data_IF_959461112789
#
_entry.id   IF_959461112789
#
_cell.length_a   1.000
_cell.length_b   1.000
_cell.length_c   1.000
_cell.angle_alpha   90.00
_cell.angle_beta   90.00
_cell.angle_gamma   90.00
#
_symmetry.space_group_name_H-M   'P 1'
#
loop_
_entity.id
_entity.type
_entity.pdbx_description
1 polymer ?
#
# COMPACT_ATOMS: atom_id res chain seq x y z
N UNK A 1 -9.83 -9.43 -4.26
CA UNK A 1 -9.82 -8.93 -5.71
C UNK A 1 -9.90 -10.03 -6.76
N UNK A 2 -11.17 -9.65 -7.71
CA UNK A 2 -11.29 -10.59 -8.69
C UNK A 2 -11.50 -10.10 -9.79
N UNK A 3 -10.15 -10.81 -10.68
CA UNK A 3 -10.17 -10.38 -12.05
C UNK A 3 -10.75 -11.34 -13.38
N UNK A 4 -11.51 -10.51 -14.24
CA UNK A 4 -12.06 -11.31 -15.77
C UNK A 4 -11.60 -11.14 -16.56
N UNK A 5 -11.32 -11.65 -16.99
CA UNK A 5 -11.14 -11.62 -19.33
C UNK A 5 -11.98 -11.11 -20.17
N UNK A 6 -12.76 -10.27 -20.76
CA UNK A 6 -13.96 -10.39 -21.40
C UNK A 6 -13.42 -10.57 -23.05
N UNK A 7 -14.59 -11.81 -23.39
CA UNK A 7 -14.06 -12.15 -25.07
C UNK A 7 -15.20 -11.34 -26.12
N UNK A 8 -15.11 -11.51 -26.98
CA UNK A 8 -16.04 -10.92 -28.25
C UNK A 8 -17.43 -11.03 -27.89
N UNK A 9 -17.65 -12.23 -27.36
CA UNK A 9 -19.16 -12.57 -27.40
C UNK A 9 -19.45 -12.21 -25.98
N UNK A 10 -19.25 -11.56 -25.02
CA UNK A 10 -19.66 -10.68 -24.13
C UNK A 10 -19.73 -11.68 -22.83
N UNK A 11 -18.64 -12.71 -23.47
CA UNK A 11 -18.60 -13.52 -21.74
C UNK A 11 -17.66 -13.27 -20.83
N UNK A 12 -17.69 -13.40 -19.81
CA UNK A 12 -16.56 -13.31 -18.63
C UNK A 12 -15.88 -14.40 -17.86
N UNK A 13 -14.49 -14.50 -18.01
CA UNK A 13 -13.88 -15.48 -17.47
C UNK A 13 -13.38 -15.22 -16.19
N UNK A 14 -13.04 -15.60 -15.07
CA UNK A 14 -12.43 -15.52 -14.09
C UNK A 14 -11.01 -15.92 -14.43
N UNK A 15 -9.87 -15.22 -14.30
CA UNK A 15 -8.57 -15.55 -14.74
C UNK A 15 -7.70 -14.72 -13.01
N UNK A 16 -6.47 -15.78 -12.94
CA UNK A 16 -5.83 -15.28 -12.40
C UNK A 16 -4.79 -13.98 -12.63
N UNK A 17 -4.08 -14.28 -13.82
CA UNK A 17 -3.65 -12.98 -14.03
C UNK A 17 -3.61 -12.21 -15.33
N UNK A 18 -3.17 -10.98 -15.59
CA UNK A 18 -3.49 -10.22 -16.97
C UNK A 18 -2.24 -10.18 -17.41
N UNK A 19 -2.11 -10.08 -18.87
CA UNK A 19 -0.73 -10.15 -19.87
C UNK A 19 -0.99 -8.57 -20.13
N UNK A 20 -1.98 -7.88 -20.01
CA UNK A 20 -2.60 -6.51 -20.31
C UNK A 20 -2.18 -6.33 -22.04
N UNK A 21 -2.43 -7.37 -23.05
CA UNK A 21 -2.48 -6.91 -24.29
C UNK A 21 -3.63 -6.15 -24.99
N UNK A 22 -2.92 -5.17 -25.85
CA UNK A 22 -4.07 -4.47 -26.65
C UNK A 22 -4.91 -4.78 -27.15
N UNK A 23 -5.48 -6.40 -27.53
CA UNK A 23 -6.83 -6.52 -27.91
C UNK A 23 -7.87 -7.06 -26.69
N UNK A 24 -7.03 -7.24 -25.87
CA UNK A 24 -7.52 -7.52 -24.08
C UNK A 24 -8.58 -6.02 -23.60
N UNK A 25 -10.01 -7.29 -23.21
CA UNK A 25 -10.06 -6.09 -21.93
C UNK A 25 -10.78 -6.92 -21.04
N UNK A 26 -10.37 -5.92 -19.51
CA UNK A 26 -10.51 -7.08 -17.95
C UNK A 26 -11.62 -6.11 -17.51
N UNK A 27 -11.81 -6.58 -16.53
CA UNK A 27 -12.61 -6.17 -15.26
C UNK A 27 -12.07 -6.82 -14.39
N UNK A 28 -11.78 -5.49 -13.64
CA UNK A 28 -11.19 -6.07 -12.56
C UNK A 28 -12.12 -5.09 -10.81
N UNK A 29 -12.40 -6.10 -10.12
CA UNK A 29 -13.59 -6.03 -9.45
C UNK A 29 -12.43 -5.90 -7.94
N UNK A 30 -12.09 -4.55 -6.66
CA UNK A 30 -11.21 -4.36 -6.22
C UNK A 30 -12.65 -3.85 -4.23
N UNK A 31 -13.66 -4.96 -4.69
CA UNK A 31 -14.07 -4.52 -3.78
C UNK A 31 -14.77 -2.68 -3.34
N UNK A 32 -14.29 -2.20 -3.32
CA UNK A 32 -14.01 -0.83 -2.99
C UNK A 32 -14.18 0.31 -4.59
N UNK A 33 -13.74 -0.40 -6.06
CA UNK A 33 -13.57 -0.30 -7.03
C UNK A 33 -13.63 -0.94 -8.07
N UNK A 34 -14.68 -0.99 -9.08
CA UNK A 34 -14.46 -1.90 -10.24
C UNK A 34 -13.87 -1.04 -11.43
N UNK A 35 -12.51 -1.69 -11.69
CA UNK A 35 -11.86 -1.11 -12.90
C UNK A 35 -12.23 -1.99 -14.15
N UNK A 36 -12.47 -1.15 -15.03
CA UNK A 36 -12.61 -1.72 -16.61
C UNK A 36 -11.13 -1.11 -17.51
N UNK A 37 -10.37 -2.01 -17.39
CA UNK A 37 -9.18 -1.61 -18.42
C UNK A 37 -9.33 -2.12 -20.18
N UNK A 38 -9.22 -0.68 -20.92
CA UNK A 38 -9.32 -0.75 -22.15
C UNK A 38 -7.99 -1.45 -22.78
N UNK A 39 -7.86 -2.07 -23.62
CA UNK A 39 -6.86 -2.21 -24.58
C UNK A 39 -6.69 -1.27 -25.66
N UNK A 40 -5.52 -0.46 -26.54
CA UNK A 40 -6.08 0.18 -27.55
C UNK A 40 -6.66 -0.29 -28.88
N UNK A 41 -6.25 -1.81 -28.98
CA UNK A 41 -6.78 -2.27 -30.01
C UNK A 41 -7.97 -3.34 -29.85
N UNK A 42 -8.70 -3.50 -28.64
CA UNK A 42 -9.65 -3.97 -28.54
C UNK A 42 -11.49 -3.61 -29.20
N UNK A 43 -11.95 -4.84 -29.45
CA UNK A 43 -13.34 -3.92 -30.18
C UNK A 43 -14.17 -3.46 -29.60
N UNK A 44 -14.84 -2.14 -30.15
CA UNK A 44 -16.05 -1.19 -28.99
C UNK A 44 -16.76 -2.44 -28.95
N UNK A 45 -17.10 -3.31 -28.92
CA UNK A 45 -18.58 -4.54 -29.05
C UNK A 45 -17.71 -4.70 -27.61
N UNK A 46 -16.43 -5.30 -27.18
CA UNK A 46 -16.35 -5.83 -26.35
C UNK A 46 -15.91 -4.79 -25.01
N UNK A 47 -15.70 -3.43 -25.41
CA UNK A 47 -15.85 -2.81 -24.36
C UNK A 47 -17.19 -2.40 -24.01
N UNK A 48 -17.99 -2.41 -25.16
CA UNK A 48 -19.01 -2.62 -24.43
C UNK A 48 -20.19 -3.02 -23.14
N UNK A 49 -19.89 -4.52 -24.22
CA UNK A 49 -20.06 -5.74 -23.05
C UNK A 49 -19.60 -5.48 -21.27
N UNK A 50 -18.46 -4.66 -21.81
CA UNK A 50 -17.38 -4.97 -20.71
C UNK A 50 -18.45 -3.56 -19.54
N UNK A 51 -18.42 -2.68 -20.00
CA UNK A 51 -19.09 -1.93 -19.21
C UNK A 51 -20.72 -2.28 -19.02
N UNK A 52 -21.36 -2.93 -19.35
CA UNK A 52 -22.58 -4.06 -19.41
C UNK A 52 -22.08 -4.58 -18.22
N UNK A 53 -21.59 -5.26 -18.18
CA UNK A 53 -21.09 -6.12 -16.95
C UNK A 53 -20.81 -5.46 -15.80
N UNK A 54 -19.76 -4.46 -16.00
CA UNK A 54 -20.03 -3.67 -14.30
C UNK A 54 -20.68 -3.13 -13.85
N UNK A 55 -21.60 -2.33 -14.60
CA UNK A 55 -22.71 -1.85 -14.31
C UNK A 55 -23.75 -3.35 -13.58
N UNK A 56 -23.98 -4.46 -14.09
CA UNK A 56 -24.24 -5.21 -13.79
C UNK A 56 -24.08 -5.60 -12.49
N UNK A 57 -22.70 -6.48 -12.33
CA UNK A 57 -22.02 -6.54 -11.32
C UNK A 57 -22.28 -5.45 -9.78
N UNK A 58 -22.43 -4.02 -10.43
CA UNK A 58 -21.70 -2.95 -9.20
C UNK A 58 -23.39 -2.86 -8.70
N UNK A 59 -24.49 -2.83 -9.12
CA UNK A 59 -26.06 -3.14 -9.22
C UNK A 59 -26.26 -4.28 -8.15
N UNK A 60 -25.61 -5.11 -7.97
CA UNK A 60 -25.40 -6.30 -6.41
C UNK A 60 -24.52 -5.97 -5.29
N UNK A 61 -23.61 -4.57 -5.56
CA UNK A 61 -22.75 -4.72 -4.41
C UNK A 61 -23.83 -3.59 -3.41
N UNK A 62 -23.29 -3.74 -2.18
CA UNK A 62 -24.33 -2.50 -0.87
C UNK A 62 -23.05 -2.18 -0.08
N UNK A 63 -22.59 -1.01 -0.02
CA UNK A 63 -22.82 -0.24 -0.84
C UNK A 63 -21.67 -0.67 -2.61
N UNK A 64 -22.35 0.24 -3.23
CA UNK A 64 -22.09 -0.01 -4.68
C UNK A 64 -21.03 0.80 -4.38
N UNK A 65 -20.04 0.02 -5.64
CA UNK A 65 -18.42 0.08 -5.55
C UNK A 65 -17.85 1.67 -6.68
N UNK A 66 -17.35 2.53 -6.84
CA UNK A 66 -16.38 3.30 -8.29
C UNK A 66 -16.39 2.38 -9.02
N UNK A 67 -16.75 3.02 -10.30
CA UNK A 67 -16.77 2.54 -11.08
C UNK A 67 -15.53 3.15 -12.34
N UNK A 68 -14.47 2.72 -12.24
CA UNK A 68 -12.91 3.27 -13.30
C UNK A 68 -12.94 3.07 -14.54
N UNK A 69 -12.55 3.90 -15.87
CA UNK A 69 -12.46 2.91 -16.66
C UNK A 69 -10.89 3.48 -17.34
N UNK A 70 -9.96 2.83 -17.56
CA UNK A 70 -8.60 2.82 -17.74
C UNK A 70 -8.48 2.49 -19.30
N UNK A 71 -8.12 3.29 -19.63
CA UNK A 71 -7.25 3.40 -21.13
C UNK A 71 -5.91 2.95 -20.83
N UNK A 72 -5.63 1.87 -21.83
CA UNK A 72 -3.71 1.04 -22.05
C UNK A 72 -3.53 2.60 -22.44
N UNK A 73 -2.00 2.99 -22.07
CA UNK A 73 -1.20 3.75 -21.39
C UNK A 73 -1.97 4.77 -20.47
N UNK A 74 -3.11 5.22 -20.39
CA UNK A 74 -2.81 5.99 -19.74
C UNK A 74 -3.66 5.31 -18.38
N UNK A 75 -3.39 4.71 -17.68
CA UNK A 75 -3.40 3.85 -16.42
C UNK A 75 -2.24 5.13 -15.49
N UNK A 76 -3.16 5.78 -14.09
CA UNK A 76 -2.58 6.45 -12.85
C UNK A 76 -2.81 6.26 -11.93
N UNK A 77 -2.42 6.26 -10.75
CA UNK A 77 -2.30 6.30 -9.19
C UNK A 77 -2.51 4.62 -8.93
N UNK A 78 -3.79 4.24 -7.93
CA UNK A 78 -3.73 3.00 -7.53
C UNK A 78 -3.81 2.17 -8.79
N UNK A 79 -4.32 2.15 -9.44
CA UNK A 79 -4.05 1.02 -11.06
C UNK A 79 -3.04 0.55 -11.16
N UNK A 80 -1.67 1.28 -11.35
CA UNK A 80 -0.65 0.80 -11.59
C UNK A 80 -0.05 0.16 -10.50
N UNK A 81 0.21 -0.07 -9.89
CA UNK A 81 0.37 -0.96 -8.72
C UNK A 81 -0.81 -2.21 -8.74
N UNK A 82 -1.74 -2.00 -9.01
CA UNK A 82 -2.70 -3.13 -9.14
C UNK A 82 -2.68 -4.02 -10.44
N UNK A 83 -1.91 -3.09 -11.76
CA UNK A 83 -1.37 -3.85 -12.87
C UNK A 83 -0.07 -4.65 -12.62
N UNK A 84 0.54 -4.23 -12.10
CA UNK A 84 2.08 -4.59 -12.01
C UNK A 84 1.60 -6.06 -11.37
N UNK A 85 0.52 -6.20 -9.82
CA UNK A 85 0.36 -7.45 -9.28
C UNK A 85 -0.53 -8.15 -10.36
N UNK A 86 -1.30 -8.00 -10.94
CA UNK A 86 -2.32 -8.80 -11.88
C UNK A 86 -1.30 -9.13 -12.91
N UNK A 87 0.10 -9.09 -13.33
CA UNK A 87 1.04 -9.41 -14.13
C UNK A 87 1.46 -10.56 -13.63
N UNK A 88 2.04 -10.15 -12.43
CA UNK A 88 2.38 -11.47 -11.30
C UNK A 88 1.23 -12.76 -11.32
N UNK A 89 0.34 -12.36 -10.99
CA UNK A 89 -0.50 -13.07 -10.67
C UNK A 89 -1.30 -13.25 -9.54
N UNK A 90 -2.72 -13.28 -9.04
CA UNK A 90 -3.37 -13.54 -7.60
C UNK A 90 -2.98 -14.90 -7.16
N UNK A 91 -2.04 -14.86 -6.31
CA UNK A 91 -1.82 -16.01 -5.64
C UNK A 91 -3.42 -16.66 -4.80
N UNK A 92 -3.83 -17.66 -5.50
CA UNK A 92 -4.75 -18.58 -5.27
C UNK A 92 -4.16 -19.33 -3.36
N UNK A 93 -4.59 -18.86 -2.23
CA UNK A 93 -4.59 -19.48 -1.19
C UNK A 93 -3.00 -20.50 -1.09
N UNK A 94 -2.07 -18.96 -1.37
CA UNK A 94 -1.14 -19.83 -0.99
C UNK A 94 -0.35 -19.19 0.26
N UNK A 95 0.38 -19.84 1.01
CA UNK A 95 0.87 -19.67 2.56
C UNK A 95 1.08 -17.71 2.31
N UNK A 96 1.33 -17.39 3.34
CA UNK A 96 1.14 -15.66 3.54
C UNK A 96 2.87 -15.74 3.36
N UNK A 97 3.46 -15.99 2.48
CA UNK A 97 4.77 -15.77 2.35
C UNK A 97 5.09 -14.25 3.15
N UNK A 98 5.52 -14.81 4.29
CA UNK A 98 6.13 -13.88 5.29
C UNK A 98 6.93 -12.49 4.84
N UNK A 99 6.37 -11.59 5.07
CA UNK A 99 6.98 -10.13 4.58
C UNK A 99 8.02 -10.32 4.88
N UNK A 100 9.14 -10.28 4.30
CA UNK A 100 10.67 -9.74 4.51
C UNK A 100 10.54 -8.99 5.50
N UNK A 101 11.13 -9.21 6.56
CA UNK A 101 11.50 -8.43 7.78
C UNK A 101 12.41 -7.16 7.35
N UNK A 102 12.21 -5.88 7.93
CA UNK A 102 13.01 -5.00 7.53
C UNK A 102 14.36 -5.07 7.94
N UNK A 103 15.16 -5.23 6.96
CA UNK A 103 16.83 -4.86 7.27
C UNK A 103 17.24 -3.81 7.18
N UNK A 104 17.86 -2.84 8.65
CA UNK A 104 18.48 -1.71 8.49
C UNK A 104 19.71 -1.65 7.94
N UNK A 105 19.80 -1.14 6.77
CA UNK A 105 21.29 -1.03 6.19
C UNK A 105 22.48 0.15 6.72
N UNK A 106 22.46 -0.53 7.81
CA UNK A 106 23.14 0.86 8.50
C UNK A 106 24.68 0.61 8.20
N UNK A 107 25.32 -0.39 8.24
CA UNK A 107 26.65 -0.71 7.76
C UNK A 107 26.61 0.04 6.31
N UNK A 108 26.20 0.04 5.16
CA UNK A 108 25.98 0.52 3.88
C UNK A 108 25.98 2.29 4.28
N UNK A 109 24.75 2.64 4.73
CA UNK A 109 24.80 3.81 5.27
C UNK A 109 26.12 4.98 5.66
N UNK A 110 26.83 3.90 7.06
CA UNK A 110 27.91 4.39 8.00
C UNK A 110 29.21 4.37 6.66
N UNK A 111 29.43 3.34 5.57
CA UNK A 111 30.35 3.12 4.81
C UNK A 111 29.85 4.84 3.72
N UNK A 112 28.58 4.94 2.96
CA UNK A 112 28.04 5.93 2.30
C UNK A 112 28.71 7.44 3.03
N UNK A 113 28.58 7.78 4.33
CA UNK A 113 28.65 8.92 5.08
C UNK A 113 30.26 9.29 5.05
N UNK A 114 30.95 7.99 5.36
CA UNK A 114 32.26 7.50 5.41
C UNK A 114 32.89 8.51 4.25
N UNK A 115 32.33 7.84 3.08
CA UNK A 115 32.87 8.17 1.43
C UNK A 115 32.29 9.87 1.38
N UNK A 116 31.53 10.58 2.34
CA UNK A 116 31.61 11.69 2.25
C UNK A 116 30.24 12.18 1.12
N UNK A 117 29.60 11.19 1.24
CA UNK A 117 28.10 11.51 0.52
C UNK A 117 27.27 11.96 1.92
N UNK A 118 26.38 13.06 1.69
CA UNK A 118 25.79 13.75 2.08
C UNK A 118 24.46 13.18 3.28
N UNK A 119 24.55 12.75 4.51
CA UNK A 119 23.37 12.57 4.97
C UNK A 119 21.85 12.74 4.24
N UNK A 120 21.05 11.98 4.03
CA UNK A 120 19.67 12.68 3.83
C UNK A 120 19.03 12.10 4.60
N UNK A 121 17.34 11.85 4.27
CA UNK A 121 16.55 11.59 5.46
C UNK A 121 16.40 9.93 5.40
N UNK A 122 16.49 9.33 4.75
CA UNK A 122 16.67 8.11 5.00
C UNK A 122 17.76 7.61 5.63
N UNK A 123 18.97 7.96 5.38
CA UNK A 123 20.35 7.53 6.21
C UNK A 123 19.84 8.40 7.75
N UNK A 124 19.23 9.33 7.92
CA UNK A 124 18.77 9.91 9.19
C UNK A 124 18.19 9.36 10.26
N UNK A 125 17.16 8.14 9.42
CA UNK A 125 15.93 7.71 10.09
C UNK A 125 16.44 6.46 10.13
N UNK A 126 17.62 5.65 9.20
CA UNK A 126 18.20 4.20 9.77
C UNK A 126 19.16 4.16 10.86
N UNK A 127 20.26 5.92 11.00
CA UNK A 127 20.89 5.48 12.02
C UNK A 127 20.19 5.73 13.32
N UNK A 128 19.10 6.71 13.49
CA UNK A 128 17.88 6.78 14.47
C UNK A 128 17.42 5.58 15.32
N UNK A 129 16.51 4.46 14.00
CA UNK A 129 16.65 3.71 14.14
C UNK A 129 17.17 2.56 15.11
N UNK A 130 18.41 2.39 14.47
CA UNK A 130 19.55 1.43 14.81
C UNK A 130 20.16 1.78 16.08
N UNK A 131 19.82 3.06 16.88
CA UNK A 131 20.53 3.46 17.79
C UNK A 131 19.30 3.53 18.87
N UNK A 132 18.18 3.55 18.40
CA UNK A 132 16.76 3.09 18.75
C UNK A 132 16.29 1.31 19.45
N UNK A 133 17.04 0.59 18.66
CA UNK A 133 16.78 -0.67 18.81
C UNK A 133 18.22 -1.39 19.87
N UNK A 134 19.14 -0.52 19.97
CA UNK A 134 20.02 -0.32 20.83
C UNK A 134 19.36 -0.27 22.23
N UNK A 135 18.18 0.68 22.25
CA UNK A 135 18.19 0.85 24.14
C UNK A 135 17.07 -0.08 24.34
N UNK A 136 16.94 -1.44 24.00
CA UNK A 136 16.16 -2.55 24.56
C UNK A 136 14.73 -1.70 24.66
N UNK A 137 14.09 -1.07 24.23
CA UNK A 137 12.99 -0.27 24.56
C UNK A 137 11.77 -1.90 24.54
N UNK A 138 11.03 -1.96 25.31
CA UNK A 138 9.72 -3.20 25.14
C UNK A 138 8.86 -2.96 23.44
N UNK A 139 8.30 -3.73 23.16
CA UNK A 139 7.45 -3.59 21.86
C UNK A 139 5.86 -2.97 22.25
N UNK A 140 6.05 -3.58 23.74
CA UNK A 140 4.82 -2.73 23.93
C UNK A 140 5.29 -1.08 24.18
N UNK A 141 5.93 -0.56 24.29
CA UNK A 141 6.19 1.07 24.92
C UNK A 141 6.79 1.16 23.00
N UNK A 142 7.16 0.68 22.41
CA UNK A 142 7.54 1.52 20.89
C UNK A 142 6.30 1.41 20.50
N UNK A 143 5.05 0.30 20.75
CA UNK A 143 4.17 0.62 19.98
C UNK A 143 3.31 1.69 20.88
N UNK A 144 3.72 2.21 21.66
CA UNK A 144 2.95 2.97 22.57
C UNK A 144 3.63 4.63 22.04
N UNK A 145 4.37 4.49 22.17
CA UNK A 145 5.51 5.77 21.22
C UNK A 145 5.06 6.36 20.16
N UNK A 146 4.89 4.93 19.11
CA UNK A 146 4.53 4.89 17.41
C UNK A 146 2.72 5.69 17.70
N UNK A 147 1.97 4.78 18.64
CA UNK A 147 0.23 5.63 18.47
C UNK A 147 0.25 7.10 18.96
N UNK A 148 1.14 7.48 19.79
CA UNK A 148 1.23 9.22 20.49
C UNK A 148 1.87 9.77 19.15
N UNK A 149 2.88 9.53 18.77
CA UNK A 149 3.41 10.63 17.77
C UNK A 149 2.56 10.39 16.32
N UNK A 150 1.86 9.47 16.05
CA UNK A 150 0.89 9.30 14.67
C UNK A 150 -0.16 10.22 14.94
N UNK A 151 -0.76 9.97 16.49
CA UNK A 151 -2.06 11.27 16.71
C UNK A 151 -1.52 12.21 16.75
N UNK A 152 -0.38 12.80 17.12
CA UNK A 152 0.48 14.20 17.07
C UNK A 152 0.63 14.79 15.58
N UNK A 153 0.53 13.88 14.66
CA UNK A 153 0.63 14.27 13.44
C UNK A 153 -0.61 14.80 12.63
N UNK A 154 -1.75 13.98 12.83
CA UNK A 154 -3.10 13.91 12.93
C UNK A 154 -3.98 15.02 13.17
N UNK A 155 -3.20 15.54 14.40
CA UNK A 155 -4.15 16.36 15.20
C UNK A 155 -4.02 17.98 15.58
N UNK A 156 -2.43 17.63 14.56
CA UNK A 156 -1.71 19.44 14.19
C UNK A 156 -1.57 19.83 15.82
N UNK A 157 -1.17 19.44 16.44
CA UNK A 157 -0.88 20.17 17.97
C UNK A 157 -1.71 19.98 19.35
N UNK A 158 -3.08 19.00 19.12
CA UNK A 158 -3.73 18.86 20.52
C UNK A 158 -3.00 17.80 21.15
N UNK A 159 -3.00 17.81 22.00
CA UNK A 159 -1.94 16.14 22.92
C UNK A 159 -3.20 15.55 23.02
N UNK A 160 -2.77 14.17 22.85
CA UNK A 160 -3.52 13.00 22.56
C UNK A 160 -4.00 12.60 23.74
N UNK A 161 -5.55 12.26 23.83
CA UNK A 161 -5.71 11.71 25.26
C UNK A 161 -5.28 10.33 25.55
N UNK A 162 -5.19 9.50 26.82
CA UNK A 162 -4.93 8.46 27.42
C UNK A 162 -5.43 7.17 26.44
N UNK A 163 -6.65 7.46 26.82
CA UNK A 163 -7.90 6.61 26.27
C UNK A 163 -7.56 6.64 24.51
N UNK A 164 -7.41 7.46 23.63
CA UNK A 164 -7.15 7.57 22.66
C UNK A 164 -5.49 6.84 21.95
N UNK A 165 -4.28 7.15 22.76
CA UNK A 165 -3.46 6.42 22.90
C UNK A 165 -3.57 4.72 23.29
N UNK A 166 -3.99 4.34 24.10
CA UNK A 166 -4.41 3.42 24.20
C UNK A 166 -5.11 1.88 23.31
N UNK A 167 -6.07 3.19 22.62
CA UNK A 167 -7.04 2.31 21.06
C UNK A 167 -5.87 2.16 20.35
N UNK A 168 -4.80 3.22 20.14
CA UNK A 168 -4.12 3.29 19.14
C UNK A 168 -3.15 2.15 18.91
N UNK A 169 -2.45 1.79 20.54
CA UNK A 169 -1.63 0.89 20.58
C UNK A 169 -2.09 -0.49 20.71
N UNK A 170 -3.50 -0.84 21.02
CA UNK A 170 -3.92 -2.07 20.54
C UNK A 170 -4.09 -2.09 19.10
N UNK A 171 -4.59 -1.32 18.13
CA UNK A 171 -4.28 -1.30 16.71
C UNK A 171 -2.81 -1.68 16.28
N UNK A 172 -2.29 -1.35 16.58
CA UNK A 172 -0.01 -1.42 16.23
C UNK A 172 -0.03 -2.92 16.91
N UNK A 173 -0.29 -2.72 17.95
CA UNK A 173 -0.12 -4.32 18.74
C UNK A 173 -0.48 -5.76 17.61
N UNK A 174 -1.88 -5.58 17.40
CA UNK A 174 -2.55 -6.47 15.99
C UNK A 174 -1.79 -6.11 15.25
N UNK A 175 -1.03 -5.36 14.78
CA UNK A 175 -0.64 -5.29 13.45
C UNK A 175 1.23 -6.52 13.09
N UNK A 176 1.28 -6.82 12.06
CA UNK A 176 2.10 -7.55 11.65
C UNK A 176 3.70 -6.82 11.72
N UNK A 177 3.45 -5.85 12.19
CA UNK A 177 4.86 -5.05 12.09
C UNK A 177 6.03 -5.70 13.49
N UNK A 178 7.01 -5.62 13.01
CA UNK A 178 8.53 -6.19 13.58
C UNK A 178 8.58 -5.44 14.44
N UNK A 179 9.80 -5.25 15.58
CA UNK A 179 10.59 -4.31 16.59
C UNK A 179 11.24 -3.33 15.88
N UNK A 180 12.34 -4.11 14.54
CA UNK A 180 13.21 -3.31 14.11
C UNK A 180 12.03 -2.10 13.00
N UNK A 181 11.00 -2.61 12.54
CA UNK A 181 9.80 -1.61 12.03
C UNK A 181 9.76 -0.77 12.90
N UNK A 182 9.08 -1.01 14.04
CA UNK A 182 8.46 0.08 14.72
C UNK A 182 9.63 0.92 15.30
N UNK A 183 10.70 0.45 15.44
CA UNK A 183 11.83 1.58 15.66
C UNK A 183 12.20 2.62 14.61
N UNK A 184 12.33 2.12 13.08
CA UNK A 184 12.34 2.68 12.08
C UNK A 184 11.29 3.71 12.29
N UNK A 185 9.83 3.16 12.27
CA UNK A 185 8.46 4.14 11.83
C UNK A 185 8.78 5.43 13.23
N UNK A 186 9.05 4.65 14.63
CA UNK A 186 8.80 5.64 15.80
C UNK A 186 9.95 6.67 15.05
N UNK A 187 11.07 6.48 14.62
CA UNK A 187 12.21 7.42 14.60
C UNK A 187 11.97 8.48 13.37
N UNK A 188 11.17 7.88 12.13
CA UNK A 188 11.04 8.88 10.91
C UNK A 188 10.39 9.68 11.51
N UNK A 189 8.59 9.51 12.62
CA UNK A 189 7.79 10.11 13.25
C UNK A 189 8.68 11.71 13.87
N UNK A 190 9.33 10.59 14.44
CA UNK A 190 9.62 11.78 15.63
C UNK A 190 11.02 12.98 14.59
N UNK A 191 11.58 12.47 13.72
CA UNK A 191 12.28 13.26 12.51
C UNK A 191 11.18 14.20 12.10
N UNK A 192 10.64 13.77 10.90
CA UNK A 192 9.47 14.31 10.78
C UNK A 192 8.46 15.48 11.58
N UNK A 193 8.34 14.75 12.48
CA UNK A 193 7.66 16.27 13.69
C UNK A 193 8.50 17.43 13.94
N UNK A 194 10.20 16.49 14.02
CA UNK A 194 10.93 18.02 14.80
C UNK A 194 11.42 19.01 13.58
N UNK A 195 11.38 18.16 12.14
CA UNK A 195 11.58 19.43 10.80
C UNK A 195 10.71 19.92 10.49
N UNK A 196 9.39 19.83 11.16
CA UNK A 196 8.08 20.64 10.52
C UNK A 196 7.67 21.67 12.03
N UNK A 197 8.67 21.07 13.35
CA UNK A 197 8.61 21.74 14.27
C UNK A 197 9.38 23.38 14.36
N UNK A 198 10.52 23.18 13.26
CA UNK A 198 11.45 24.40 13.19
C UNK A 198 11.16 24.79 11.70
N UNK A 199 9.93 25.14 11.12
CA UNK A 199 9.53 25.78 10.07
C UNK A 199 8.16 26.33 10.71
#
# INVERSE_FOLDING_TARGET
>A
MILFSIYENGSLRKVNKADFKSSKVYLIDDFKTVYLWFGSNSSKKKKDFAMKRANELNKKKKPPAKLQIINQNKEFGTFIAIKELLKTGLKENGEIEARDELELNVDETLELISAGIEKDLEAEITLAADKLSKNEISYEDLSKQLAKLQLILLKSKIKPSEKEITKKTEEILKSSATYEELCWLVSELKILIKKKQIK
#
